data_IF_243441266807
#
_entry.id   IF_243441266807
#
_cell.length_a   1.000
_cell.length_b   1.000
_cell.length_c   1.000
_cell.angle_alpha   90.00
_cell.angle_beta   90.00
_cell.angle_gamma   90.00
#
_symmetry.space_group_name_H-M   'P 1'
#
loop_
_entity.id
_entity.type
_entity.pdbx_description
1 polymer ?
#
# COMPACT_ATOMS: atom_id res chain seq x y z
N UNK A 1 54.75 -5.64 7.92
CA UNK A 1 55.08 -6.87 7.09
C UNK A 1 53.67 -7.77 6.92
N UNK A 2 52.88 -7.39 5.54
CA UNK A 2 51.83 -8.53 5.17
C UNK A 2 52.52 -9.58 4.72
N UNK A 3 51.85 -10.61 4.11
CA UNK A 3 50.82 -11.00 2.71
C UNK A 3 49.78 -11.52 3.29
N UNK A 4 48.72 -11.51 2.73
CA UNK A 4 48.45 -11.83 1.60
C UNK A 4 48.26 -13.60 0.83
N UNK A 5 47.46 -14.26 1.02
CA UNK A 5 47.71 -14.96 -0.01
C UNK A 5 45.78 -15.63 -0.62
N UNK A 6 45.57 -15.04 -1.98
CA UNK A 6 44.37 -15.68 -2.87
C UNK A 6 44.79 -16.56 -2.96
N UNK A 7 43.91 -17.67 -2.73
CA UNK A 7 43.10 -18.54 -3.42
C UNK A 7 42.20 -18.83 -3.92
N UNK A 8 42.22 -18.18 -5.27
CA UNK A 8 40.48 -18.67 -6.48
C UNK A 8 40.79 -19.83 -6.70
N UNK A 9 39.59 -20.53 -6.72
CA UNK A 9 38.82 -21.95 -7.00
C UNK A 9 37.23 -21.73 -7.65
N UNK A 10 38.08 -21.54 -9.11
CA UNK A 10 36.62 -22.18 -9.71
C UNK A 10 36.53 -23.47 -9.52
N UNK A 11 34.85 -24.11 -10.11
CA UNK A 11 34.48 -24.53 -10.48
C UNK A 11 33.30 -24.79 -11.10
N UNK A 12 33.13 -24.41 -12.39
CA UNK A 12 32.11 -24.94 -12.83
C UNK A 12 31.48 -26.20 -12.93
N UNK A 13 30.53 -26.58 -12.76
CA UNK A 13 29.98 -28.00 -13.30
C UNK A 13 28.24 -27.77 -13.85
N UNK A 14 27.77 -27.71 -14.85
CA UNK A 14 27.15 -29.05 -15.51
C UNK A 14 25.63 -28.30 -15.99
N UNK A 15 25.86 -28.05 -17.06
CA UNK A 15 23.85 -27.85 -17.49
C UNK A 15 23.31 -29.38 -17.67
N UNK A 16 22.14 -29.24 -17.16
CA UNK A 16 21.11 -30.48 -17.74
C UNK A 16 19.89 -29.91 -18.00
N UNK A 17 19.69 -29.63 -19.22
CA UNK A 17 18.44 -29.55 -19.81
C UNK A 17 17.27 -31.01 -19.73
N UNK A 18 16.16 -30.47 -19.47
CA UNK A 18 14.81 -31.62 -19.42
C UNK A 18 13.61 -31.13 -19.75
N UNK A 19 13.56 -30.73 -20.53
CA UNK A 19 11.81 -30.62 -21.73
C UNK A 19 10.85 -32.19 -20.82
N UNK A 20 9.92 -31.33 -20.44
CA UNK A 20 8.84 -32.58 -20.23
C UNK A 20 7.43 -32.07 -20.78
N UNK A 21 6.87 -31.47 -21.71
CA UNK A 21 5.70 -31.62 -21.60
C UNK A 21 4.73 -32.19 -22.22
N UNK A 22 3.37 -32.28 -20.89
CA UNK A 22 2.68 -33.67 -21.09
C UNK A 22 1.13 -32.43 -21.33
N UNK A 23 0.32 -32.53 -22.22
CA UNK A 23 -0.79 -31.95 -22.37
C UNK A 23 -1.94 -33.18 -22.52
N UNK A 24 -2.92 -33.36 -21.45
CA UNK A 24 -3.89 -33.62 -21.69
C UNK A 24 -4.82 -33.28 -20.79
N UNK A 25 -6.12 -33.39 -21.83
CA UNK A 25 -7.43 -32.19 -21.46
C UNK A 25 -8.73 -32.98 -20.81
N UNK A 26 -9.41 -31.76 -20.45
CA UNK A 26 -10.66 -31.72 -20.26
C UNK A 26 -11.52 -33.06 -19.25
N UNK A 27 -12.22 -32.47 -18.84
CA UNK A 27 -13.29 -32.92 -17.54
C UNK A 27 -13.76 -31.92 -17.20
N UNK A 28 -15.65 -31.15 -17.39
CA UNK A 28 -16.53 -30.67 -16.67
C UNK A 28 -17.10 -31.60 -15.84
N UNK A 29 -17.55 -30.72 -14.84
CA UNK A 29 -18.71 -30.78 -13.69
C UNK A 29 -18.60 -30.17 -12.53
N UNK A 30 -19.29 -29.00 -12.48
CA UNK A 30 -20.35 -28.18 -11.80
C UNK A 30 -20.48 -28.55 -9.80
N UNK A 31 -20.87 -27.40 -9.41
CA UNK A 31 -21.06 -28.03 -7.93
C UNK A 31 -20.05 -27.73 -6.74
N UNK A 32 -19.79 -26.17 -6.38
CA UNK A 32 -19.33 -26.07 -5.06
C UNK A 32 -18.88 -24.18 -4.49
N UNK A 33 -20.06 -23.92 -5.22
CA UNK A 33 -20.64 -22.44 -4.63
C UNK A 33 -20.51 -22.54 -3.31
N UNK A 34 -19.96 -21.18 -2.46
CA UNK A 34 -19.74 -21.20 -0.81
C UNK A 34 -19.62 -21.85 0.25
N UNK A 35 -18.34 -22.32 0.67
CA UNK A 35 -18.00 -21.84 1.74
C UNK A 35 -16.20 -21.85 1.83
N UNK A 36 -15.76 -21.20 1.36
CA UNK A 36 -14.62 -20.56 1.45
C UNK A 36 -14.34 -18.61 1.96
N UNK A 37 -15.22 -17.83 1.95
CA UNK A 37 -14.87 -16.40 2.57
C UNK A 37 -15.41 -15.76 3.91
N UNK A 38 -15.37 -16.87 4.60
CA UNK A 38 -15.19 -16.48 6.27
C UNK A 38 -14.27 -16.16 7.24
N UNK A 39 -12.98 -16.02 6.21
CA UNK A 39 -11.76 -16.27 7.13
C UNK A 39 -11.15 -15.16 7.06
N UNK A 40 -11.48 -13.75 6.01
CA UNK A 40 -11.17 -12.29 6.03
C UNK A 40 -11.84 -11.58 6.97
N UNK A 41 -12.84 -11.92 7.61
CA UNK A 41 -13.21 -10.57 8.72
C UNK A 41 -12.89 -10.30 9.48
N UNK A 42 -12.26 -9.71 9.34
CA UNK A 42 -11.79 -8.77 10.89
C UNK A 42 -12.18 -8.70 12.08
N UNK A 43 -13.45 -8.72 12.10
CA UNK A 43 -14.24 -9.16 13.37
C UNK A 43 -13.99 -10.82 13.77
N UNK A 44 -13.61 -12.00 12.92
CA UNK A 44 -14.45 -13.04 13.07
C UNK A 44 -12.66 -13.14 13.61
N UNK A 45 -11.30 -12.74 13.54
CA UNK A 45 -9.91 -13.20 13.85
C UNK A 45 -9.50 -12.38 14.86
N UNK A 46 -10.01 -11.06 15.33
CA UNK A 46 -9.44 -10.25 16.44
C UNK A 46 -10.25 -10.01 17.36
N UNK A 47 -9.90 -9.81 18.55
CA UNK A 47 -10.70 -9.12 19.90
C UNK A 47 -11.01 -7.59 19.47
N UNK A 48 -11.39 -7.19 20.56
CA UNK A 48 -12.39 -5.85 20.33
C UNK A 48 -10.94 -4.90 20.47
N UNK A 49 -9.74 -5.30 21.48
CA UNK A 49 -8.91 -4.80 21.85
C UNK A 49 -7.82 -4.65 20.58
N UNK A 50 -7.83 -5.81 20.03
CA UNK A 50 -6.75 -5.80 18.95
C UNK A 50 -7.34 -5.11 17.88
N UNK A 51 -8.39 -5.06 17.33
CA UNK A 51 -9.56 -4.12 16.78
C UNK A 51 -8.91 -2.77 16.62
N UNK A 52 -9.47 -2.27 18.06
CA UNK A 52 -8.81 -0.77 18.28
C UNK A 52 -7.48 -0.46 17.80
N UNK A 53 -6.58 -1.25 18.51
CA UNK A 53 -5.10 -0.93 17.79
C UNK A 53 -4.53 -0.91 16.29
N UNK A 54 -5.33 -1.96 16.19
CA UNK A 54 -4.95 -1.65 14.19
C UNK A 54 -6.00 -0.84 13.76
N UNK A 55 -6.89 -0.29 14.07
CA UNK A 55 -7.40 1.05 13.63
C UNK A 55 -6.50 2.23 13.98
N UNK A 56 -6.42 2.31 14.73
CA UNK A 56 -5.42 3.02 15.13
C UNK A 56 -4.01 3.54 14.75
N UNK A 57 -3.56 2.12 14.13
CA UNK A 57 -2.35 1.84 13.16
C UNK A 57 -2.81 1.79 12.06
N UNK A 58 -4.13 2.19 11.74
CA UNK A 58 -4.49 2.65 9.92
C UNK A 58 -4.36 3.88 9.85
N UNK A 59 -4.95 4.55 10.73
CA UNK A 59 -5.02 6.01 10.93
C UNK A 59 -3.62 6.48 10.73
N UNK A 60 -2.73 5.63 12.04
CA UNK A 60 -1.04 6.14 11.39
C UNK A 60 -0.54 6.19 10.17
N UNK A 61 -0.62 4.75 8.79
CA UNK A 61 -0.72 5.72 7.73
C UNK A 61 -1.42 6.90 6.96
N UNK A 62 -2.59 7.41 7.07
CA UNK A 62 -3.04 8.29 6.90
C UNK A 62 -2.22 9.64 7.02
N UNK A 63 -1.84 9.49 8.55
CA UNK A 63 -0.99 10.64 8.86
C UNK A 63 0.62 10.41 8.09
N UNK A 64 1.29 9.29 8.08
CA UNK A 64 2.09 9.51 7.30
C UNK A 64 2.05 9.40 5.70
N UNK A 65 0.87 9.27 5.04
CA UNK A 65 0.32 9.99 3.73
C UNK A 65 0.54 11.20 3.58
N UNK A 66 0.03 12.08 4.52
CA UNK A 66 -0.04 13.53 4.64
C UNK A 66 1.56 14.39 4.89
N UNK A 67 2.18 13.65 5.67
CA UNK A 67 3.80 13.79 6.57
C UNK A 67 4.80 13.86 4.53
N UNK A 68 4.31 12.74 4.40
CA UNK A 68 5.39 12.56 3.13
C UNK A 68 4.32 13.69 2.22
N UNK A 69 3.36 14.11 1.76
CA UNK A 69 2.75 15.46 0.85
C UNK A 69 3.50 16.73 1.29
N UNK A 70 3.62 16.97 2.64
CA UNK A 70 4.13 18.15 3.21
C UNK A 70 5.41 18.23 2.80
N UNK A 71 6.69 16.76 2.92
CA UNK A 71 8.05 16.58 2.30
C UNK A 71 8.08 16.45 0.85
N UNK A 72 7.17 16.36 0.00
CA UNK A 72 6.91 16.45 -1.64
C UNK A 72 6.72 17.90 -2.02
N UNK A 73 5.97 18.67 -1.36
CA UNK A 73 5.65 20.34 -1.47
C UNK A 73 7.11 21.19 -1.22
N UNK A 74 7.60 20.53 -0.23
CA UNK A 74 9.06 21.48 0.16
C UNK A 74 9.88 21.64 -0.65
N UNK A 75 10.87 22.43 -0.21
CA UNK A 75 12.00 22.83 -1.02
C UNK A 75 13.47 21.76 -1.01
N UNK A 76 12.89 20.20 -1.16
CA UNK A 76 13.89 19.34 -1.28
C UNK A 76 14.26 19.24 -2.38
N UNK A 77 15.54 18.29 -2.28
CA UNK A 77 16.44 17.96 -3.74
C UNK A 77 15.21 17.33 -4.29
N UNK A 78 15.54 17.05 -5.72
CA UNK A 78 14.75 16.25 -6.57
C UNK A 78 14.95 14.77 -6.60
N UNK A 79 15.84 14.31 -6.07
CA UNK A 79 16.50 13.17 -5.73
C UNK A 79 15.63 12.42 -4.17
N UNK A 80 15.44 13.62 -3.41
CA UNK A 80 15.30 13.24 -2.03
C UNK A 80 13.01 13.37 -2.37
N UNK A 81 13.06 13.86 -3.49
CA UNK A 81 11.18 13.97 -3.79
C UNK A 81 11.08 12.63 -4.47
N UNK A 82 11.80 12.29 -5.25
CA UNK A 82 11.40 10.98 -5.82
C UNK A 82 11.39 10.07 -4.57
N UNK A 83 12.51 9.87 -3.68
CA UNK A 83 12.33 8.74 -3.37
C UNK A 83 10.77 9.29 -2.36
N UNK A 84 10.93 10.04 -1.80
CA UNK A 84 9.30 10.29 -0.74
C UNK A 84 8.21 9.55 -1.66
N UNK A 85 8.63 9.90 -3.51
CA UNK A 85 7.33 9.48 -4.19
C UNK A 85 6.96 8.13 -4.56
N UNK A 86 8.56 7.20 -4.06
CA UNK A 86 8.59 5.67 -3.70
C UNK A 86 7.57 5.49 -2.95
N UNK A 87 8.36 5.91 -1.83
CA UNK A 87 7.33 5.67 -0.37
C UNK A 87 6.21 5.98 -0.18
N UNK A 88 5.44 7.25 -0.49
CA UNK A 88 4.16 7.52 -0.82
C UNK A 88 3.20 6.43 -1.47
N UNK A 89 3.72 6.04 -2.74
CA UNK A 89 3.28 4.71 -3.67
C UNK A 89 3.42 3.41 -3.27
N UNK A 90 4.22 3.30 -2.12
CA UNK A 90 4.69 1.84 -1.09
C UNK A 90 3.61 1.81 0.08
N UNK A 91 2.60 2.74 0.14
CA UNK A 91 1.36 2.71 1.04
C UNK A 91 0.38 2.44 0.64
N UNK A 92 0.20 2.40 -0.95
CA UNK A 92 -0.73 2.00 -1.71
C UNK A 92 -0.81 0.46 -2.41
N UNK A 93 -1.63 -0.44 -2.05
CA UNK A 93 -1.39 -1.37 -2.84
C UNK A 93 -1.59 -1.68 -4.26
N UNK A 94 -1.81 -0.77 -5.00
CA UNK A 94 -1.72 -0.51 -6.86
C UNK A 94 -1.53 0.73 -6.93
N UNK A 95 -0.65 0.95 -7.70
CA UNK A 95 0.17 2.46 -8.37
C UNK A 95 -0.59 2.92 -9.17
N UNK A 96 -1.18 2.03 -9.75
CA UNK A 96 -2.65 2.43 -10.96
C UNK A 96 -3.82 2.97 -10.28
N UNK A 97 -3.58 3.59 -9.07
CA UNK A 97 -5.14 3.75 -7.97
C UNK A 97 -5.60 5.25 -8.68
N UNK A 98 -6.72 5.21 -8.79
CA UNK A 98 -7.61 6.50 -9.35
C UNK A 98 -8.20 7.06 -8.41
N UNK A 99 -8.07 8.23 -8.07
CA UNK A 99 -8.67 9.08 -6.80
C UNK A 99 -9.16 10.81 -7.56
N UNK A 100 -9.71 10.82 -6.10
CA UNK A 100 -10.37 12.54 -6.95
C UNK A 100 -9.44 13.42 -6.55
N UNK A 101 -8.96 14.12 -7.56
CA UNK A 101 -8.38 15.52 -7.58
C UNK A 101 -8.82 16.56 -6.58
N UNK A 102 -7.73 15.96 -4.98
CA UNK A 102 -8.25 17.05 -4.26
C UNK A 102 -7.31 18.87 -4.11
N UNK A 103 -7.13 19.05 -5.16
CA UNK A 103 -6.31 20.01 -5.56
C UNK A 103 -6.39 20.96 -6.40
N UNK A 104 -7.39 20.44 -7.69
CA UNK A 104 -8.09 21.13 -8.58
C UNK A 104 -9.22 21.11 -8.12
N UNK A 105 -10.20 22.38 -8.83
CA UNK A 105 -11.26 22.62 -8.24
C UNK A 105 -12.43 21.98 -9.43
N UNK A 106 -12.26 21.13 -10.04
CA UNK A 106 -13.23 19.91 -10.60
C UNK A 106 -13.20 18.69 -10.62
N UNK A 107 -14.20 17.92 -10.62
CA UNK A 107 -14.74 17.21 -10.24
C UNK A 107 -14.11 15.91 -11.25
N UNK A 108 -12.63 15.94 -10.71
CA UNK A 108 -11.80 15.15 -11.74
C UNK A 108 -11.31 14.28 -11.20
N UNK A 109 -10.96 12.71 -11.51
CA UNK A 109 -10.08 11.83 -11.26
C UNK A 109 -8.97 11.61 -11.76
N UNK A 110 -7.71 11.25 -10.98
CA UNK A 110 -6.63 11.20 -11.14
C UNK A 110 -5.62 10.41 -10.52
N UNK A 111 -5.02 9.86 -11.32
CA UNK A 111 -3.81 8.70 -11.21
C UNK A 111 -2.66 9.23 -9.86
N UNK A 112 -2.51 8.31 -8.91
CA UNK A 112 -1.48 8.73 -8.27
C UNK A 112 -0.24 9.23 -8.74
N UNK A 113 0.56 9.03 -9.66
CA UNK A 113 1.37 8.95 -10.33
C UNK A 113 1.17 10.26 -10.76
N UNK A 114 0.42 10.72 -11.60
CA UNK A 114 -0.22 12.59 -11.97
C UNK A 114 -0.38 13.45 -10.68
N UNK A 115 -0.93 12.46 -9.54
CA UNK A 115 -1.12 13.40 -8.70
C UNK A 115 -0.02 13.89 -7.76
N UNK A 116 0.88 12.68 -8.10
CA UNK A 116 2.39 13.48 -7.16
C UNK A 116 3.01 13.92 -7.67
N UNK A 117 3.04 14.17 -8.94
CA UNK A 117 3.91 14.78 -10.23
C UNK A 117 3.28 16.63 -10.02
N UNK A 118 1.77 16.11 -9.92
CA UNK A 118 1.10 17.56 -9.51
C UNK A 118 1.94 18.23 -8.32
N UNK A 119 1.86 17.41 -6.79
CA UNK A 119 2.36 17.71 -5.95
C UNK A 119 3.71 18.53 -6.12
N UNK A 120 4.39 17.77 -6.43
CA UNK A 120 6.07 17.40 -6.87
C UNK A 120 6.32 18.78 -7.61
N UNK A 121 5.23 19.56 -8.30
CA UNK A 121 5.42 20.34 -9.43
C UNK A 121 4.84 21.71 -8.81
N UNK A 122 3.88 21.75 -8.28
CA UNK A 122 3.30 22.73 -7.81
C UNK A 122 3.86 23.35 -6.20
N UNK A 123 3.24 23.90 -5.72
CA UNK A 123 3.60 25.00 -4.50
C UNK A 123 2.21 24.80 -3.55
N UNK A 124 1.55 23.77 -4.12
CA UNK A 124 -0.21 23.31 -3.55
C UNK A 124 0.55 22.39 -1.79
N UNK A 125 0.06 23.12 -0.54
CA UNK A 125 0.29 22.90 0.41
C UNK A 125 -0.77 21.76 0.95
N UNK A 126 -0.94 20.46 1.40
CA UNK A 126 -1.66 19.75 1.78
C UNK A 126 -1.59 19.50 3.70
N UNK A 127 -2.73 20.00 4.22
CA UNK A 127 -2.73 19.42 5.96
C UNK A 127 -3.92 18.66 6.22
N UNK A 128 -3.17 17.79 6.87
CA UNK A 128 -4.83 17.07 7.61
C UNK A 128 -4.64 17.73 8.89
N UNK A 129 -6.05 17.76 9.20
CA UNK A 129 -6.48 18.82 10.32
C UNK A 129 -6.95 17.66 11.37
N UNK A 130 -7.53 17.10 10.84
CA UNK A 130 -8.56 16.04 12.08
C UNK A 130 -9.11 15.08 11.43
N UNK A 131 -9.63 13.37 12.31
CA UNK A 131 -9.66 12.53 11.38
C UNK A 131 -11.10 12.33 12.27
N UNK A 132 -12.13 12.45 11.75
CA UNK A 132 -13.42 12.43 12.48
C UNK A 132 -14.66 11.69 12.72
N UNK A 133 -14.35 10.30 12.06
CA UNK A 133 -14.81 8.84 11.71
C UNK A 133 -14.37 8.22 11.27
N UNK A 134 -14.24 7.16 12.34
CA UNK A 134 -13.38 6.07 11.91
C UNK A 134 -14.50 4.50 11.91
N UNK A 135 -14.79 3.70 10.92
CA UNK A 135 -15.71 2.85 10.64
C UNK A 135 -14.50 1.10 10.38
N UNK A 136 -14.94 0.00 10.80
CA UNK A 136 -14.37 -0.94 10.96
C UNK A 136 -15.62 -1.75 9.75
N UNK A 137 -15.15 -1.93 8.74
CA UNK A 137 -15.55 -3.28 7.87
C UNK A 137 -14.72 -4.41 8.00
N UNK A 138 -15.35 -5.35 6.71
CA UNK A 138 -14.99 -6.69 6.97
C UNK A 138 -13.64 -6.86 6.75
N UNK A 139 -12.84 -6.34 6.00
CA UNK A 139 -11.40 -6.24 5.28
C UNK A 139 -10.69 -4.93 5.63
N UNK A 140 -11.42 -4.02 6.07
CA UNK A 140 -10.90 -2.80 6.44
C UNK A 140 -11.52 -1.57 7.47
N UNK A 141 -10.52 -0.47 7.50
CA UNK A 141 -11.11 0.59 7.96
C UNK A 141 -11.04 1.27 7.31
N UNK A 142 -12.68 2.32 7.19
CA UNK A 142 -12.89 3.44 7.12
C UNK A 142 -12.77 4.60 7.37
N UNK A 143 -11.97 5.96 7.08
CA UNK A 143 -12.12 7.11 7.24
C UNK A 143 -12.42 8.06 6.85
N UNK A 144 -13.11 8.97 7.27
CA UNK A 144 -13.61 10.38 7.12
C UNK A 144 -12.45 11.51 7.95
N UNK A 145 -11.84 12.37 6.92
CA UNK A 145 -11.53 13.48 7.83
C UNK A 145 -11.04 14.38 7.09
N UNK A 146 -10.60 15.76 7.82
CA UNK A 146 -10.99 17.14 7.03
C UNK A 146 -9.36 17.42 6.49
N UNK A 147 -9.43 17.78 5.17
CA UNK A 147 -7.96 18.11 4.98
C UNK A 147 -8.00 19.82 4.67
N UNK A 148 -6.80 20.49 4.66
CA UNK A 148 -6.85 22.00 4.12
C UNK A 148 -5.82 21.73 3.16
N UNK A 149 -6.02 22.02 1.80
CA UNK A 149 -5.58 22.40 0.37
C UNK A 149 -5.81 24.02 -0.04
N UNK A 150 -4.49 24.64 0.46
CA UNK A 150 -4.32 25.69 -0.34
C UNK A 150 -5.05 26.98 0.71
N UNK A 151 -5.22 26.65 1.71
CA UNK A 151 -6.89 27.48 2.78
C UNK A 151 -7.84 26.84 2.62
N UNK A 152 -8.11 25.87 1.14
CA UNK A 152 -9.83 25.28 1.06
C UNK A 152 -9.96 24.18 2.12
N UNK A 153 -10.89 23.85 2.96
CA UNK A 153 -11.42 22.75 3.63
C UNK A 153 -11.72 21.52 2.57
N UNK A 154 -11.50 20.17 2.38
CA UNK A 154 -11.62 19.41 2.04
C UNK A 154 -12.16 18.35 2.88
N UNK A 155 -13.34 17.72 2.72
CA UNK A 155 -13.37 16.18 3.07
C UNK A 155 -13.22 15.01 2.04
N UNK A 156 -12.45 14.09 3.42
CA UNK A 156 -11.92 12.92 2.53
C UNK A 156 -12.53 11.96 2.90
N UNK A 157 -12.99 11.08 2.39
CA UNK A 157 -12.96 9.65 2.73
C UNK A 157 -12.52 8.71 2.28
N UNK A 158 -11.48 8.09 3.02
CA UNK A 158 -10.34 6.83 2.42
C UNK A 158 -10.38 5.35 3.68
N UNK A 159 -10.95 4.18 2.38
CA UNK A 159 -10.48 2.76 2.99
C UNK A 159 -8.87 2.71 3.30
N UNK A 160 -8.86 2.18 4.25
CA UNK A 160 -7.43 1.40 4.32
C UNK A 160 -8.15 0.05 4.92
N UNK A 161 -6.99 -0.96 3.39
CA UNK A 161 -7.23 -2.21 3.26
C UNK A 161 -6.40 -3.04 4.23
N UNK A 162 -6.77 -4.09 5.35
CA UNK A 162 -6.64 -4.83 6.07
C UNK A 162 -6.09 -6.26 5.84
N UNK A 163 -5.64 -7.00 5.68
CA UNK A 163 -5.31 -8.26 5.02
C UNK A 163 -4.15 -9.02 5.39
N UNK A 164 -4.51 -10.59 5.74
CA UNK A 164 -2.91 -11.45 5.51
C UNK A 164 -1.86 -11.98 4.48
N UNK A 165 -1.31 -11.89 4.60
CA UNK A 165 -0.34 -11.97 4.02
C UNK A 165 1.27 -12.94 4.29
N UNK A 166 1.21 -13.87 3.42
CA UNK A 166 2.27 -14.74 3.74
C UNK A 166 3.74 -14.50 3.74
N UNK A 167 4.46 -14.09 4.42
CA UNK A 167 5.87 -14.00 4.71
C UNK A 167 6.91 -15.18 4.94
N UNK A 168 7.82 -15.43 4.45
CA UNK A 168 9.21 -16.10 4.32
C UNK A 168 9.96 -14.88 5.23
N UNK A 169 10.50 -16.52 6.68
CA UNK A 169 11.29 -15.14 7.51
C UNK A 169 12.56 -16.95 7.80
N UNK A 170 13.42 -16.80 6.71
CA UNK A 170 14.25 -18.05 6.50
C UNK A 170 13.81 -19.22 5.95
N UNK A 171 13.84 -19.95 6.65
CA UNK A 171 13.19 -21.45 6.14
C UNK A 171 11.62 -21.80 6.34
N UNK A 172 10.98 -20.66 7.13
CA UNK A 172 9.62 -20.35 8.32
C UNK A 172 8.82 -19.49 7.28
N UNK A 173 7.51 -20.02 6.73
CA UNK A 173 6.23 -18.91 6.33
C UNK A 173 5.55 -18.73 7.69
N UNK A 174 5.22 -17.56 7.83
CA UNK A 174 4.12 -16.95 8.43
C UNK A 174 3.06 -16.38 7.64
N UNK A 175 1.97 -16.47 8.35
CA UNK A 175 0.62 -14.92 8.21
C UNK A 175 1.45 -13.57 8.79
N UNK A 176 1.20 -12.60 8.32
CA UNK A 176 1.20 -11.57 8.69
C UNK A 176 0.01 -10.23 8.23
N UNK A 177 -0.30 -9.85 8.89
CA UNK A 177 -1.42 -9.02 8.44
C UNK A 177 -0.54 -7.72 8.19
N UNK A 178 -1.23 -6.93 6.77
CA UNK A 178 -0.67 -5.94 6.16
C UNK A 178 -1.81 -4.29 5.82
N UNK A 179 -1.28 -3.51 5.76
CA UNK A 179 -2.06 -2.14 5.66
C UNK A 179 -1.37 -1.84 4.43
N UNK A 180 -2.52 -1.58 3.30
CA UNK A 180 -2.36 -0.68 2.59
C UNK A 180 -3.58 0.37 2.20
N UNK A 181 -3.23 1.59 1.59
CA UNK A 181 -4.18 2.85 1.50
C UNK A 181 -4.97 2.30 0.37
N UNK A 182 -6.32 3.09 -0.16
CA UNK A 182 -7.31 2.80 -0.99
C UNK A 182 -7.31 4.09 -1.83
N UNK A 183 -7.84 4.35 -2.47
CA UNK A 183 -7.79 6.26 -3.24
C UNK A 183 -8.72 7.11 -2.13
N UNK A 184 -8.34 7.91 -2.48
CA UNK A 184 -8.74 9.43 -1.82
C UNK A 184 -10.15 9.56 -2.59
N UNK A 185 -11.38 9.77 -1.66
CA UNK A 185 -12.83 10.33 -2.21
C UNK A 185 -13.27 11.85 -1.30
N UNK A 186 -13.61 12.40 -2.26
CA UNK A 186 -14.08 14.09 -1.72
C UNK A 186 -16.11 13.97 -1.38
#
# INVERSE_FOLDING_TARGET
MKPFLNIFLLFASVLCFGQNISNKEMSTETSGVNKKMSKQAIQTNFNVASIVVYQENAEAKIKDLYSYFQLLSGNESEAFKNQVMESIKSLFGNTAVMMDNMVLDADTTITLDAFLQLLKSSKHHIQLLEIEKKAVQENSFVFSYTVLVNSQKKNIQQQVFFYPVQKQFGNKTKEVWEYTLGPLKM
#
